data_IF_767700750587
#
_entry.id   IF_767700750587
#
_cell.length_a   1.000
_cell.length_b   1.000
_cell.length_c   1.000
_cell.angle_alpha   90.00
_cell.angle_beta   90.00
_cell.angle_gamma   90.00
#
_symmetry.space_group_name_H-M   'P 1'
#
loop_
_entity.id
_entity.type
_entity.pdbx_description
1 polymer ?
#
# COMPACT_ATOMS: atom_id res chain seq x y z
N UNK A 1 -10.87 -44.18 13.46
CA UNK A 1 -12.27 -43.36 12.78
C UNK A 1 -13.38 -42.46 13.41
N UNK A 2 -13.10 -41.33 13.13
CA UNK A 2 -13.82 -40.58 13.86
C UNK A 2 -13.32 -39.23 14.43
N UNK A 3 -13.08 -38.41 13.99
CA UNK A 3 -12.11 -36.82 14.23
C UNK A 3 -11.93 -36.43 13.31
N UNK A 4 -11.91 -36.24 12.34
CA UNK A 4 -12.00 -35.19 10.99
C UNK A 4 -12.96 -34.51 10.12
N UNK A 5 -14.35 -34.07 10.68
CA UNK A 5 -15.07 -33.41 10.47
C UNK A 5 -15.33 -31.95 11.52
N UNK A 6 -14.52 -30.78 11.26
CA UNK A 6 -15.04 -29.36 11.49
C UNK A 6 -13.94 -28.17 11.28
N UNK A 7 -13.22 -27.66 10.06
CA UNK A 7 -12.70 -26.40 9.89
C UNK A 7 -13.03 -25.91 8.80
N UNK A 8 -13.86 -26.62 7.88
CA UNK A 8 -14.47 -26.03 6.28
C UNK A 8 -15.45 -25.26 6.26
N UNK A 9 -16.03 -24.80 7.07
CA UNK A 9 -17.14 -23.93 7.10
C UNK A 9 -17.19 -22.62 7.72
N UNK A 10 -16.39 -21.52 7.53
CA UNK A 10 -15.86 -20.55 8.03
C UNK A 10 -15.78 -19.54 7.18
N UNK A 11 -15.44 -20.17 5.78
CA UNK A 11 -15.07 -18.92 4.68
C UNK A 11 -16.20 -18.69 3.73
N UNK A 12 -17.55 -19.13 3.78
CA UNK A 12 -18.34 -18.64 2.81
C UNK A 12 -19.41 -17.00 3.67
N UNK A 13 -18.95 -15.93 3.09
CA UNK A 13 -19.84 -14.69 3.29
C UNK A 13 -18.83 -13.69 3.63
N UNK A 14 -18.34 -13.33 2.13
CA UNK A 14 -17.67 -12.00 1.47
C UNK A 14 -18.55 -11.77 0.54
N UNK A 15 -19.58 -10.50 0.70
CA UNK A 15 -20.26 -9.92 -0.28
C UNK A 15 -19.91 -9.65 -1.72
N UNK A 16 -19.83 -10.51 -2.54
CA UNK A 16 -19.69 -10.22 -3.72
C UNK A 16 -20.02 -8.66 -4.34
N UNK A 17 -19.14 -7.78 -4.27
CA UNK A 17 -19.35 -6.50 -4.63
C UNK A 17 -19.57 -6.55 -6.06
N UNK A 18 -20.64 -6.85 -6.81
CA UNK A 18 -20.76 -6.25 -8.00
C UNK A 18 -20.29 -5.07 -8.83
N UNK A 19 -19.19 -5.36 -9.77
CA UNK A 19 -18.80 -4.87 -10.20
C UNK A 19 -19.42 -3.17 -11.27
N UNK A 20 -20.53 -2.80 -10.85
CA UNK A 20 -20.93 -2.01 -11.74
C UNK A 20 -20.17 -0.84 -12.40
N UNK A 21 -19.62 -1.69 -13.75
CA UNK A 21 -18.78 -0.72 -14.62
C UNK A 21 -19.86 0.06 -15.38
N UNK A 22 -19.53 1.45 -15.04
CA UNK A 22 -20.60 2.53 -16.02
C UNK A 22 -20.40 1.91 -17.38
N UNK A 23 -21.64 1.45 -18.08
CA UNK A 23 -22.18 1.67 -19.32
C UNK A 23 -21.93 2.94 -19.93
N UNK A 24 -20.75 3.52 -20.58
CA UNK A 24 -20.58 4.71 -21.72
C UNK A 24 -21.78 4.39 -22.67
N UNK A 25 -23.21 5.03 -22.50
CA UNK A 25 -24.04 5.05 -23.77
C UNK A 25 -23.01 6.21 -24.89
N UNK A 26 -22.90 5.12 -26.00
CA UNK A 26 -22.86 6.00 -26.62
C UNK A 26 -23.98 6.50 -27.41
N UNK A 27 -24.30 8.34 -26.89
CA UNK A 27 -24.94 9.29 -27.53
C UNK A 27 -24.51 9.35 -29.21
N UNK A 28 -25.70 8.65 -30.29
CA UNK A 28 -25.86 9.19 -31.09
C UNK A 28 -26.32 10.20 -31.59
N UNK A 29 -25.71 11.70 -31.38
CA UNK A 29 -25.95 12.72 -31.58
C UNK A 29 -26.16 13.33 -33.40
N UNK A 30 -27.16 12.70 -34.04
CA UNK A 30 -26.99 13.45 -35.46
C UNK A 30 -27.17 14.38 -35.30
N UNK A 31 -26.57 15.37 -36.54
CA UNK A 31 -27.06 16.95 -36.90
C UNK A 31 -26.20 16.70 -38.31
N UNK A 32 -27.20 16.57 -39.22
CA UNK A 32 -28.07 17.69 -39.95
C UNK A 32 -26.85 18.26 -41.23
N UNK A 33 -27.33 17.82 -42.33
CA UNK A 33 -26.91 18.56 -43.42
C UNK A 33 -27.52 19.33 -43.67
N UNK A 34 -27.32 20.55 -43.60
CA UNK A 34 -27.72 22.09 -44.83
C UNK A 34 -27.94 21.96 -46.38
N UNK A 35 -29.01 21.77 -46.79
CA UNK A 35 -28.94 21.96 -48.28
C UNK A 35 -29.91 23.79 -48.01
N UNK A 36 -29.36 24.13 -49.57
CA UNK A 36 -29.71 25.40 -49.64
C UNK A 36 -28.93 26.08 -50.24
N UNK A 37 -28.46 26.27 -50.95
CA UNK A 37 -29.23 27.18 -52.92
C UNK A 37 -28.20 28.56 -52.45
N UNK A 38 -28.17 29.03 -53.97
CA UNK A 38 -27.47 30.28 -54.33
C UNK A 38 -27.95 31.37 -54.66
N UNK A 39 -27.42 32.31 -54.44
CA UNK A 39 -27.35 34.10 -55.28
C UNK A 39 -27.02 34.89 -53.99
N UNK A 40 -26.48 36.05 -54.30
CA UNK A 40 -26.47 37.05 -55.54
C UNK A 40 -25.23 37.54 -55.48
N UNK A 41 -24.73 38.31 -56.90
CA UNK A 41 -23.87 38.94 -56.89
C UNK A 41 -23.77 40.70 -56.35
N UNK A 42 -22.58 41.08 -56.08
CA UNK A 42 -22.60 42.41 -56.55
C UNK A 42 -22.41 43.34 -54.94
N UNK A 43 -21.08 43.36 -54.78
CA UNK A 43 -20.81 44.67 -54.81
C UNK A 43 -19.19 44.80 -54.71
N UNK A 44 -18.29 46.10 -55.41
CA UNK A 44 -16.98 46.00 -55.41
C UNK A 44 -16.45 46.22 -54.37
N UNK A 45 -15.48 45.25 -53.90
CA UNK A 45 -14.76 45.24 -52.67
C UNK A 45 -13.93 46.77 -52.61
N UNK A 46 -14.14 47.82 -51.64
CA UNK A 46 -13.21 48.36 -51.58
C UNK A 46 -12.03 47.80 -51.09
N UNK A 47 -10.55 48.38 -51.39
CA UNK A 47 -9.12 47.26 -51.16
C UNK A 47 -8.92 48.13 -49.50
N UNK A 48 -8.70 47.45 -48.89
CA UNK A 48 -8.36 47.99 -47.24
C UNK A 48 -6.75 48.43 -47.18
N UNK A 49 -6.40 50.04 -47.39
CA UNK A 49 -5.27 50.38 -46.92
C UNK A 49 -4.62 49.35 -46.29
N UNK A 50 -3.64 48.98 -46.27
CA UNK A 50 -2.78 48.22 -45.45
C UNK A 50 -2.48 49.40 -44.19
N UNK A 51 -2.84 48.80 -42.95
CA UNK A 51 -1.98 49.64 -41.49
C UNK A 51 -0.96 48.73 -40.97
N UNK A 52 0.05 49.35 -41.26
CA UNK A 52 1.22 48.51 -40.85
C UNK A 52 1.52 47.78 -39.74
N UNK A 53 0.52 48.25 -38.45
CA UNK A 53 1.03 48.40 -37.11
C UNK A 53 0.38 46.98 -36.40
N UNK A 54 -0.70 46.48 -37.04
CA UNK A 54 -1.23 45.53 -36.55
C UNK A 54 -0.61 44.22 -35.87
N UNK A 55 0.34 44.18 -36.74
CA UNK A 55 1.24 42.04 -36.57
C UNK A 55 2.28 42.80 -35.71
N UNK A 56 2.32 43.86 -34.76
CA UNK A 56 3.52 43.65 -33.44
C UNK A 56 2.26 43.07 -32.54
N UNK A 57 1.30 43.33 -32.35
CA UNK A 57 0.65 43.39 -31.15
C UNK A 57 0.04 41.46 -31.39
N UNK A 58 0.16 41.38 -32.26
CA UNK A 58 -0.69 39.81 -32.53
C UNK A 58 0.67 39.09 -32.29
N UNK A 59 1.83 39.32 -32.53
CA UNK A 59 3.46 38.72 -32.20
C UNK A 59 3.33 38.46 -30.93
N UNK A 60 3.15 39.31 -30.01
CA UNK A 60 3.47 39.68 -28.50
C UNK A 60 1.97 39.05 -27.75
N UNK A 61 0.64 38.65 -28.43
CA UNK A 61 -0.09 37.50 -28.25
C UNK A 61 0.31 36.35 -27.84
N UNK A 62 0.88 36.13 -29.13
CA UNK A 62 1.33 34.77 -29.61
C UNK A 62 2.47 34.40 -29.17
N UNK A 63 3.30 35.27 -28.44
CA UNK A 63 4.09 34.66 -27.00
C UNK A 63 3.91 34.65 -25.97
N UNK A 64 3.11 35.43 -25.68
CA UNK A 64 2.46 35.43 -24.20
C UNK A 64 1.66 34.37 -23.89
N UNK A 65 0.23 33.45 -25.17
CA UNK A 65 0.42 32.41 -25.02
C UNK A 65 0.59 31.32 -24.81
N UNK A 66 1.99 31.22 -25.72
CA UNK A 66 3.09 30.00 -25.95
C UNK A 66 3.69 30.21 -24.39
N UNK A 67 3.94 31.27 -23.48
CA UNK A 67 4.35 31.57 -22.07
C UNK A 67 3.96 30.45 -21.35
N UNK A 68 2.56 30.91 -21.43
CA UNK A 68 1.60 30.82 -20.75
C UNK A 68 1.09 28.94 -20.70
N UNK A 69 0.98 28.40 -22.01
CA UNK A 69 0.98 27.05 -22.07
C UNK A 69 2.07 26.44 -21.93
N UNK A 70 3.35 26.65 -21.93
CA UNK A 70 5.12 26.22 -21.38
C UNK A 70 4.98 25.95 -19.66
N UNK A 71 4.07 27.65 -19.25
CA UNK A 71 3.85 27.56 -17.92
C UNK A 71 3.13 26.34 -17.33
N UNK A 72 1.93 26.03 -17.91
CA UNK A 72 0.93 25.25 -17.78
C UNK A 72 1.32 23.46 -17.81
N UNK A 73 1.92 23.26 -18.81
CA UNK A 73 2.49 22.60 -19.25
C UNK A 73 3.82 21.77 -18.41
N UNK A 74 4.52 22.69 -17.88
CA UNK A 74 5.44 22.45 -16.62
C UNK A 74 4.58 22.28 -15.50
N UNK A 75 3.80 23.02 -14.84
CA UNK A 75 2.68 22.74 -13.85
C UNK A 75 2.67 21.51 -14.05
N UNK A 76 1.71 20.48 -15.28
CA UNK A 76 0.97 19.66 -15.01
C UNK A 76 2.22 18.65 -14.83
N UNK A 77 3.37 18.59 -15.62
CA UNK A 77 4.14 17.62 -15.20
C UNK A 77 4.97 17.60 -13.88
N UNK A 78 4.94 18.66 -13.32
CA UNK A 78 5.34 18.46 -11.62
C UNK A 78 4.38 17.96 -10.90
N UNK A 79 3.10 17.67 -11.11
CA UNK A 79 2.04 17.50 -10.52
C UNK A 79 1.70 16.08 -10.56
N UNK A 80 2.46 15.78 -12.10
CA UNK A 80 2.00 14.12 -12.24
C UNK A 80 3.47 13.67 -11.75
N UNK A 81 4.71 14.06 -11.50
CA UNK A 81 5.68 13.77 -10.87
C UNK A 81 5.65 13.45 -9.31
N UNK A 82 5.17 14.48 -9.18
CA UNK A 82 4.85 14.28 -7.57
C UNK A 82 4.03 13.45 -7.13
N UNK A 83 2.82 12.84 -8.20
CA UNK A 83 1.68 11.75 -7.86
C UNK A 83 2.86 10.76 -7.95
N UNK A 84 3.30 10.65 -9.18
CA UNK A 84 4.18 9.56 -8.90
C UNK A 84 5.01 8.95 -7.66
N UNK A 85 6.17 9.86 -7.48
CA UNK A 85 6.79 10.11 -6.23
C UNK A 85 5.45 9.27 -4.92
N UNK A 86 4.56 9.99 -4.73
CA UNK A 86 3.45 9.08 -3.54
C UNK A 86 3.14 7.96 -3.84
N UNK A 87 2.57 7.74 -5.12
CA UNK A 87 2.56 6.34 -5.55
C UNK A 87 3.48 5.01 -5.10
N UNK A 88 5.01 5.64 -5.46
CA UNK A 88 6.41 4.83 -5.43
C UNK A 88 6.22 4.55 -3.96
N UNK A 89 6.26 5.48 -3.11
CA UNK A 89 6.30 5.60 -1.34
C UNK A 89 5.14 4.10 -0.62
N UNK A 90 4.41 4.49 -1.32
CA UNK A 90 3.21 3.67 -0.74
C UNK A 90 3.51 2.12 -1.36
N UNK A 91 3.57 2.04 -2.37
CA UNK A 91 4.59 0.68 -2.73
C UNK A 91 5.22 0.35 -1.60
N UNK A 92 6.46 1.13 -1.67
CA UNK A 92 7.81 0.64 -0.70
C UNK A 92 7.03 0.50 0.70
N UNK A 93 5.94 1.27 1.49
CA UNK A 93 5.42 1.17 2.93
C UNK A 93 4.73 -0.57 2.65
N UNK A 94 4.07 -0.99 1.18
CA UNK A 94 3.38 -1.98 1.46
C UNK A 94 3.98 -3.22 1.36
N UNK A 95 5.46 -3.03 0.48
CA UNK A 95 6.10 -4.03 0.64
C UNK A 95 6.94 -3.99 2.14
N UNK A 96 7.14 -3.35 2.90
CA UNK A 96 8.00 -3.08 4.09
C UNK A 96 6.94 -3.69 5.61
N UNK A 97 5.57 -3.96 5.10
CA UNK A 97 4.15 -4.06 5.37
C UNK A 97 4.05 -6.03 5.38
N UNK A 98 4.36 -6.02 4.28
CA UNK A 98 4.44 -7.34 3.73
C UNK A 98 5.70 -8.40 4.33
N UNK A 99 6.73 -7.69 4.32
CA UNK A 99 8.17 -8.09 4.90
C UNK A 99 8.36 -8.46 6.03
N UNK A 100 7.86 -7.32 7.17
CA UNK A 100 7.01 -7.65 8.38
C UNK A 100 5.79 -8.57 8.77
N UNK A 101 5.61 -8.58 8.15
CA UNK A 101 4.10 -9.82 8.32
C UNK A 101 4.82 -11.23 7.99
N UNK A 102 5.75 -11.63 7.19
CA UNK A 102 6.28 -12.73 6.77
C UNK A 102 7.34 -12.80 7.86
N UNK A 103 8.10 -11.88 8.37
CA UNK A 103 8.92 -12.37 9.09
C UNK A 103 8.33 -12.41 10.68
N UNK A 104 7.17 -11.86 11.06
CA UNK A 104 6.13 -12.47 12.22
C UNK A 104 5.94 -13.50 12.27
N UNK A 105 5.86 -14.46 11.10
CA UNK A 105 5.13 -15.97 11.09
C UNK A 105 6.46 -16.27 11.07
N UNK A 106 7.73 -16.57 10.78
CA UNK A 106 9.06 -17.09 11.12
C UNK A 106 9.33 -16.78 12.61
N UNK A 107 9.04 -15.88 13.51
CA UNK A 107 8.90 -15.96 14.83
C UNK A 107 8.81 -17.41 15.22
N UNK A 108 9.34 -18.54 15.65
CA UNK A 108 9.52 -19.23 16.38
C UNK A 108 7.94 -18.95 17.54
N UNK A 109 7.06 -20.00 18.02
CA UNK A 109 6.20 -19.62 18.74
C UNK A 109 6.22 -20.94 19.99
N UNK A 110 6.43 -20.55 21.06
CA UNK A 110 5.68 -21.77 21.75
C UNK A 110 4.64 -22.75 21.91
N UNK A 111 4.43 -24.30 21.24
CA UNK A 111 3.46 -24.90 21.57
C UNK A 111 2.24 -24.72 22.71
N UNK A 112 3.06 -24.00 23.46
CA UNK A 112 1.97 -24.02 24.84
C UNK A 112 1.29 -23.27 25.30
N UNK A 113 1.97 -21.89 24.99
CA UNK A 113 1.67 -20.88 25.22
C UNK A 113 0.89 -19.74 23.94
N UNK A 114 1.44 -20.51 22.83
CA UNK A 114 1.18 -20.16 21.10
C UNK A 114 1.93 -18.15 21.47
N UNK A 115 2.63 -18.21 22.70
CA UNK A 115 3.31 -16.65 22.25
C UNK A 115 4.59 -17.00 21.46
N UNK A 116 5.28 -15.69 21.09
CA UNK A 116 7.02 -15.82 20.64
C UNK A 116 7.80 -15.93 21.97
N UNK A 117 8.41 -16.97 21.42
CA UNK A 117 9.35 -17.77 22.22
C UNK A 117 10.01 -16.90 22.88
N UNK A 118 10.50 -16.85 24.43
CA UNK A 118 10.96 -15.73 25.17
C UNK A 118 11.72 -17.13 26.43
N UNK A 119 13.39 -16.89 26.83
CA UNK A 119 13.93 -17.76 27.74
C UNK A 119 13.90 -18.93 27.16
N UNK A 120 14.74 -19.38 26.44
CA UNK A 120 14.32 -21.19 25.53
C UNK A 120 15.19 -22.04 26.77
N UNK A 121 14.34 -22.94 27.02
CA UNK A 121 14.64 -24.13 27.13
C UNK A 121 14.99 -25.81 26.70
N UNK A 122 15.00 -26.47 26.38
CA UNK A 122 15.36 -27.62 25.88
C UNK A 122 15.30 -28.76 26.92
N UNK A 123 14.13 -29.23 26.72
CA UNK A 123 13.69 -30.71 27.22
C UNK A 123 15.00 -31.84 26.95
N UNK A 124 15.26 -32.68 27.88
CA UNK A 124 16.08 -33.46 27.64
C UNK A 124 15.23 -34.94 27.94
N UNK A 125 15.35 -35.58 27.18
CA UNK A 125 16.37 -36.18 26.43
C UNK A 125 15.76 -35.75 24.64
N UNK A 126 14.94 -35.34 24.53
CA UNK A 126 14.00 -35.06 23.39
C UNK A 126 14.41 -33.57 22.80
N UNK A 127 15.05 -33.57 22.82
CA UNK A 127 15.85 -31.84 22.86
C UNK A 127 14.79 -30.70 22.31
N UNK A 128 13.54 -30.99 22.13
CA UNK A 128 12.22 -30.15 22.02
C UNK A 128 12.77 -28.65 22.60
N UNK A 129 11.91 -27.37 22.29
CA UNK A 129 12.64 -26.24 22.60
C UNK A 129 11.22 -25.64 23.27
N UNK A 130 11.13 -25.17 24.59
CA UNK A 130 9.97 -24.30 25.06
C UNK A 130 10.08 -23.31 25.85
N UNK A 131 9.15 -22.55 26.03
CA UNK A 131 10.04 -21.32 27.01
C UNK A 131 10.10 -21.57 28.31
N UNK A 132 11.12 -21.13 29.08
CA UNK A 132 11.19 -21.12 30.55
C UNK A 132 10.29 -21.48 31.39
N UNK A 133 9.27 -20.32 31.19
CA UNK A 133 8.22 -19.93 31.82
C UNK A 133 6.77 -21.54 31.71
N UNK A 134 6.68 -21.85 30.43
CA UNK A 134 6.36 -23.23 30.06
C UNK A 134 6.71 -24.03 30.17
N UNK A 135 8.16 -24.46 30.76
CA UNK A 135 8.96 -25.13 31.30
C UNK A 135 8.78 -25.35 32.65
N UNK A 136 8.87 -24.29 33.70
CA UNK A 136 8.54 -24.22 35.07
C UNK A 136 6.97 -23.76 35.61
N UNK A 137 5.68 -24.14 34.64
CA UNK A 137 4.49 -24.02 34.66
C UNK A 137 3.89 -25.10 34.97
N UNK A 138 2.99 -25.81 36.18
CA UNK A 138 2.90 -26.48 36.91
C UNK A 138 1.96 -28.16 35.63
N UNK A 139 1.92 -27.16 34.28
CA UNK A 139 1.30 -28.25 33.34
C UNK A 139 2.57 -29.66 32.60
N UNK A 140 3.62 -28.43 32.84
CA UNK A 140 5.18 -29.72 32.64
C UNK A 140 6.04 -30.32 33.67
N UNK A 141 5.95 -29.51 34.82
CA UNK A 141 6.29 -29.91 36.25
C UNK A 141 5.24 -31.12 35.99
N UNK A 142 3.93 -31.17 36.05
CA UNK A 142 3.04 -32.38 36.24
C UNK A 142 3.16 -33.82 35.56
N UNK A 143 3.19 -33.31 34.43
CA UNK A 143 3.44 -34.83 33.84
C UNK A 143 4.63 -35.21 32.89
N UNK A 144 5.82 -34.63 33.78
CA UNK A 144 7.05 -34.84 33.11
C UNK A 144 7.16 -35.60 31.37
N UNK A 145 6.60 -34.78 30.53
CA UNK A 145 6.39 -35.35 29.33
C UNK A 145 6.24 -34.31 28.47
N UNK A 146 7.48 -34.40 27.01
CA UNK A 146 6.95 -33.37 26.06
C UNK A 146 5.85 -33.39 25.40
N UNK A 147 5.27 -31.96 25.18
CA UNK A 147 4.07 -31.82 24.61
C UNK A 147 4.03 -32.09 23.00
N UNK A 148 4.74 -32.32 22.25
CA UNK A 148 5.43 -32.62 21.48
C UNK A 148 6.04 -33.99 20.65
N UNK A 149 6.38 -34.64 21.50
CA UNK A 149 6.83 -36.01 21.24
C UNK A 149 6.24 -37.36 22.58
N UNK A 150 5.82 -36.40 23.42
CA UNK A 150 5.39 -37.29 24.86
C UNK A 150 6.28 -38.12 25.14
N UNK A 151 7.88 -38.32 24.97
CA UNK A 151 9.01 -38.42 25.62
C UNK A 151 8.84 -38.17 27.14
N UNK A 152 9.42 -38.71 28.19
CA UNK A 152 9.59 -38.10 29.49
C UNK A 152 10.74 -37.44 29.37
N UNK A 153 10.69 -36.34 30.33
CA UNK A 153 11.30 -35.24 30.47
C UNK A 153 11.98 -35.24 31.31
N UNK A 154 13.41 -35.57 31.25
CA UNK A 154 14.26 -35.47 32.89
C UNK A 154 13.90 -33.79 33.17
N UNK A 155 13.93 -33.54 34.58
CA UNK A 155 14.22 -32.19 35.13
C UNK A 155 15.32 -31.50 34.94
N UNK A 156 16.44 -31.81 34.26
CA UNK A 156 17.51 -31.26 33.65
C UNK A 156 17.29 -30.41 32.39
N UNK A 157 16.51 -29.50 31.87
CA UNK A 157 16.34 -28.99 30.85
C UNK A 157 16.83 -27.78 31.59
N UNK A 158 18.38 -27.61 30.26
CA UNK A 158 19.38 -27.23 29.46
C UNK A 158 18.90 -25.50 29.14
N UNK A 159 19.16 -24.87 29.72
CA UNK A 159 18.78 -23.48 29.26
C UNK A 159 19.80 -23.24 27.47
N UNK A 160 18.85 -22.94 26.56
CA UNK A 160 19.33 -22.77 25.04
C UNK A 160 19.87 -21.57 24.69
N UNK A 161 20.86 -20.69 25.16
CA UNK A 161 21.36 -19.71 25.15
C UNK A 161 21.78 -19.09 23.81
N UNK A 162 22.11 -20.04 23.00
CA UNK A 162 22.57 -20.21 21.69
C UNK A 162 21.03 -19.52 20.85
N UNK A 163 20.26 -20.23 20.76
CA UNK A 163 19.19 -19.89 20.53
C UNK A 163 18.11 -19.10 20.57
N UNK A 164 18.29 -18.35 22.24
CA UNK A 164 17.76 -17.65 22.79
C UNK A 164 18.69 -16.06 22.41
N UNK A 165 19.65 -15.91 22.14
CA UNK A 165 20.21 -15.03 21.35
C UNK A 165 19.50 -14.36 19.84
N UNK A 166 19.61 -15.75 19.28
CA UNK A 166 19.13 -15.38 17.68
C UNK A 166 17.29 -14.90 17.79
N UNK A 167 16.50 -15.51 18.76
CA UNK A 167 15.09 -15.55 18.63
C UNK A 167 15.72 -13.89 19.61
N UNK A 168 16.04 -13.42 20.45
CA UNK A 168 15.70 -12.36 21.12
C UNK A 168 16.07 -11.07 19.92
N UNK A 169 17.58 -10.99 19.56
CA UNK A 169 17.92 -10.22 18.15
C UNK A 169 16.41 -10.39 17.16
N UNK A 170 16.45 -10.88 16.52
CA UNK A 170 14.71 -11.22 15.74
C UNK A 170 13.76 -10.26 16.69
N UNK A 171 14.01 -10.65 17.64
CA UNK A 171 12.52 -9.81 18.33
C UNK A 171 13.07 -8.57 18.41
N UNK A 172 13.87 -8.20 18.52
CA UNK A 172 14.23 -6.89 18.89
C UNK A 172 14.56 -5.98 17.47
N UNK A 173 14.80 -6.64 16.43
CA UNK A 173 14.86 -6.14 14.89
C UNK A 173 13.15 -6.12 14.98
N UNK A 174 12.31 -7.11 15.07
CA UNK A 174 10.62 -6.87 14.83
C UNK A 174 10.00 -5.51 16.29
N UNK A 175 10.41 -5.22 17.13
CA UNK A 175 9.94 -4.02 17.69
C UNK A 175 10.51 -2.94 17.33
N UNK A 176 11.72 -2.39 16.75
CA UNK A 176 12.25 -1.15 15.55
C UNK A 176 11.34 -0.88 14.82
N UNK A 177 10.46 -1.79 13.96
CA UNK A 177 9.85 -1.51 12.62
C UNK A 177 8.57 -1.20 12.51
N UNK A 178 7.37 -1.29 13.80
CA UNK A 178 6.32 -0.76 13.75
C UNK A 178 6.49 1.19 13.80
N UNK A 179 7.40 1.18 14.82
CA UNK A 179 7.73 2.98 15.03
C UNK A 179 7.85 3.26 13.12
N UNK A 180 9.33 2.86 12.61
CA UNK A 180 9.00 3.27 11.39
C UNK A 180 7.84 3.21 10.57
N UNK A 181 7.25 2.14 10.39
CA UNK A 181 6.21 1.90 9.85
C UNK A 181 5.00 3.45 10.00
N UNK A 182 5.16 3.64 11.25
CA UNK A 182 4.13 4.38 12.22
C UNK A 182 4.24 5.97 11.43
N UNK A 183 5.62 6.09 11.67
CA UNK A 183 6.41 7.54 11.14
C UNK A 183 6.23 7.46 9.66
N UNK A 184 6.46 6.56 8.84
CA UNK A 184 6.17 6.79 7.35
C UNK A 184 5.05 6.91 6.68
N UNK A 185 3.95 6.30 7.63
CA UNK A 185 2.33 6.20 7.31
C UNK A 185 2.01 8.02 7.82
N UNK A 186 2.52 8.42 8.80
CA UNK A 186 2.25 9.70 9.36
C UNK A 186 2.42 10.90 8.32
N UNK A 187 3.82 10.38 7.55
CA UNK A 187 4.54 11.41 6.78
C UNK A 187 3.95 11.32 5.11
N UNK A 188 3.12 10.15 5.26
CA UNK A 188 2.46 10.02 3.69
C UNK A 188 1.23 10.81 3.64
N UNK A 189 0.50 10.45 5.14
CA UNK A 189 -1.24 11.11 5.31
C UNK A 189 -0.54 12.88 5.22
N UNK A 190 0.41 13.47 6.14
CA UNK A 190 1.02 15.03 5.77
C UNK A 190 1.07 15.19 4.40
N UNK A 191 1.56 14.35 3.34
CA UNK A 191 2.00 15.01 2.14
C UNK A 191 0.90 15.22 1.19
N UNK A 192 -0.43 13.83 1.64
CA UNK A 192 -1.27 13.49 1.38
C UNK A 192 -2.50 15.15 1.40
N UNK A 193 -2.78 15.24 2.44
CA UNK A 193 -3.17 16.70 3.38
C UNK A 193 -3.16 17.84 2.89
N UNK A 194 -1.66 18.36 2.56
CA UNK A 194 -1.12 18.74 1.94
C UNK A 194 -1.00 19.37 0.81
N UNK A 195 -1.40 18.19 -0.09
CA UNK A 195 -1.85 17.96 -1.23
C UNK A 195 -3.06 19.02 -1.81
N UNK A 196 -4.33 18.37 -0.63
CA UNK A 196 -6.03 18.39 -0.63
C UNK A 196 -5.98 19.86 -0.52
N UNK A 197 -5.19 20.51 0.57
CA UNK A 197 -5.11 22.05 0.96
C UNK A 197 -4.86 22.47 0.02
N UNK A 198 -4.09 22.32 -1.03
CA UNK A 198 -3.38 22.73 -2.11
C UNK A 198 -4.46 23.19 -3.51
N UNK A 199 -5.29 22.05 -3.35
CA UNK A 199 -5.92 21.76 -4.18
C UNK A 199 -7.96 22.36 -3.66
N UNK A 200 -7.91 22.75 -2.41
CA UNK A 200 -9.12 23.90 -2.54
C UNK A 200 -8.43 25.47 -2.62
N UNK A 201 -7.70 25.56 -2.44
CA UNK A 201 -7.39 26.63 -2.56
C UNK A 201 -6.80 27.46 -3.90
N UNK A 202 -7.59 26.47 -4.79
CA UNK A 202 -7.26 26.94 -6.73
C UNK A 202 -8.26 27.33 -7.41
N UNK A 203 -9.66 26.44 -6.32
CA UNK A 203 -11.06 26.86 -6.70
C UNK A 203 -11.60 28.14 -6.10
#
# INVERSE_FOLDING_TARGET
NGLVKSVASALQKLPVVKDERPRFRAGAGAAATPSGTPRAQGTPRATPRGSPDKNKDDDKRRQQMEAKAKREAQREQESQAKMSKLTDKRIELGQLIRQRHRELLQVPRCQLCVAPMTKLRRLAPCKHIVCEACAEEEKLAFFHTCPKCRQETLDDAILDVTHESIIAERMSSLKQMPDQMTNERARLEKLVQTRDKKNLYVL
#
